data_IF_995880092634
#
_entry.id   IF_995880092634
#
_cell.length_a   1.000
_cell.length_b   1.000
_cell.length_c   1.000
_cell.angle_alpha   90.00
_cell.angle_beta   90.00
_cell.angle_gamma   90.00
#
_symmetry.space_group_name_H-M   'P 1'
#
loop_
_entity.id
_entity.type
_entity.pdbx_description
1 polymer ?
#
# COMPACT_ATOMS: atom_id res chain seq x y z
N UNK A 1 9.12 14.71 13.96
CA UNK A 1 8.48 15.02 15.04
C UNK A 1 7.14 15.80 13.83
N UNK A 2 5.77 16.27 14.41
CA UNK A 2 4.68 16.92 14.05
C UNK A 2 4.79 17.63 13.03
N UNK A 3 4.62 17.48 11.77
CA UNK A 3 4.31 19.24 11.04
C UNK A 3 5.65 18.88 10.37
N UNK A 4 6.81 18.13 10.33
CA UNK A 4 7.95 17.86 9.67
C UNK A 4 8.28 18.10 8.05
N UNK A 5 6.72 17.88 7.92
CA UNK A 5 6.97 17.42 6.27
C UNK A 5 6.91 16.06 5.95
N UNK A 6 6.64 15.16 6.84
CA UNK A 6 5.97 13.46 5.96
C UNK A 6 5.15 13.86 5.24
N UNK A 7 4.04 13.71 5.28
CA UNK A 7 2.90 13.65 4.73
C UNK A 7 3.24 14.64 3.22
N UNK A 8 3.74 15.66 3.13
CA UNK A 8 4.32 16.60 2.04
C UNK A 8 4.84 15.57 1.28
N UNK A 9 6.26 14.77 1.84
CA UNK A 9 7.09 14.09 1.29
C UNK A 9 6.91 12.53 0.21
N UNK A 10 5.58 12.09 1.08
CA UNK A 10 4.52 10.87 0.71
C UNK A 10 3.83 11.31 -0.66
N UNK A 11 3.08 12.62 -0.20
CA UNK A 11 2.21 13.04 -1.27
C UNK A 11 2.97 13.50 -2.77
N UNK A 12 4.73 14.05 -2.66
CA UNK A 12 5.50 14.23 -3.42
C UNK A 12 6.03 12.62 -4.35
N UNK A 13 6.13 11.82 -3.25
CA UNK A 13 6.73 10.76 -4.07
C UNK A 13 5.45 10.06 -4.62
N UNK A 14 4.33 10.33 -4.26
CA UNK A 14 3.27 9.41 -5.02
C UNK A 14 2.80 10.54 -6.20
N UNK A 15 3.49 11.90 -6.62
CA UNK A 15 2.93 12.38 -7.57
C UNK A 15 1.32 13.43 -7.76
N UNK A 16 1.11 13.52 -6.20
CA UNK A 16 0.13 13.93 -5.72
C UNK A 16 0.70 15.62 -5.61
N UNK A 17 1.64 16.00 -5.27
CA UNK A 17 2.20 17.51 -5.44
C UNK A 17 3.49 17.39 -5.79
N UNK A 18 4.01 18.37 -6.94
CA UNK A 18 5.25 18.67 -7.54
C UNK A 18 6.11 18.92 -6.77
N UNK A 19 7.42 18.55 -6.82
CA UNK A 19 8.77 19.20 -6.12
C UNK A 19 8.88 20.65 -6.33
N UNK A 20 8.91 21.56 -5.50
CA UNK A 20 9.64 22.92 -5.64
C UNK A 20 11.28 22.82 -6.42
N UNK A 21 11.95 21.62 -5.63
CA UNK A 21 13.03 21.21 -6.44
C UNK A 21 13.58 19.45 -6.65
N UNK A 22 14.41 19.51 -7.64
CA UNK A 22 14.60 17.61 -8.01
C UNK A 22 13.56 17.18 -8.45
N UNK A 23 13.60 16.33 -8.30
CA UNK A 23 12.67 15.17 -9.29
C UNK A 23 12.70 13.73 -8.53
N UNK A 24 11.38 13.30 -8.71
CA UNK A 24 10.73 11.66 -8.32
C UNK A 24 11.40 11.25 -9.59
N UNK A 25 12.38 9.79 -9.62
CA UNK A 25 12.30 9.23 -10.43
C UNK A 25 12.23 7.69 -9.95
N UNK A 26 10.73 7.10 -11.14
CA UNK A 26 10.87 5.44 -10.65
C UNK A 26 10.94 4.62 -11.76
N UNK A 27 11.32 3.67 -11.44
CA UNK A 27 12.34 2.85 -12.48
C UNK A 27 11.18 2.39 -13.67
N UNK A 28 11.20 2.64 -14.86
CA UNK A 28 10.26 1.81 -15.78
C UNK A 28 9.69 0.74 -15.60
N UNK A 29 8.41 0.22 -15.51
CA UNK A 29 7.72 -0.94 -15.15
C UNK A 29 7.43 -1.23 -13.53
N UNK A 30 8.25 -0.82 -12.92
CA UNK A 30 7.50 -0.58 -11.35
C UNK A 30 6.66 -0.01 -10.94
N UNK A 31 5.99 -0.89 -10.03
CA UNK A 31 4.54 -0.60 -9.57
C UNK A 31 4.91 0.20 -8.28
N UNK A 32 4.68 1.44 -8.45
CA UNK A 32 3.49 2.00 -7.14
C UNK A 32 2.81 1.90 -6.69
N UNK A 33 2.55 1.64 -5.05
CA UNK A 33 1.53 1.30 -4.22
C UNK A 33 1.44 2.17 -3.11
N UNK A 34 0.10 2.82 -3.11
CA UNK A 34 0.17 3.53 -1.42
C UNK A 34 -1.39 3.65 -0.64
N UNK A 35 -1.16 3.67 0.38
CA UNK A 35 -2.79 4.05 1.23
C UNK A 35 -3.31 5.05 0.84
N UNK A 36 -4.23 4.89 0.12
CA UNK A 36 -5.07 5.67 0.07
C UNK A 36 -6.19 6.51 1.02
N UNK A 37 -6.30 7.79 1.03
CA UNK A 37 -7.13 8.66 1.89
C UNK A 37 -8.50 8.72 1.95
N UNK A 38 -8.70 9.23 0.57
CA UNK A 38 -10.13 9.11 0.55
C UNK A 38 -11.33 7.70 0.18
N UNK A 39 -11.52 7.74 1.33
CA UNK A 39 -12.46 5.94 1.36
C UNK A 39 -13.49 6.16 0.90
N UNK A 40 -14.24 6.90 0.09
CA UNK A 40 -15.73 7.32 -0.71
C UNK A 40 -15.73 7.01 -1.89
N UNK A 41 -14.11 6.74 -2.40
CA UNK A 41 -14.21 6.69 -3.77
C UNK A 41 -14.84 5.77 -4.53
N UNK A 42 -14.76 4.78 -3.43
CA UNK A 42 -14.79 3.48 -4.46
C UNK A 42 -16.13 2.83 -4.09
N UNK A 43 -17.17 4.37 -3.46
CA UNK A 43 -18.48 3.60 -2.83
C UNK A 43 -19.96 2.61 -3.39
N UNK A 44 -19.15 2.44 -5.14
CA UNK A 44 -19.98 2.02 -6.09
C UNK A 44 -19.46 0.49 -6.60
N UNK A 45 -18.33 0.51 -5.67
CA UNK A 45 -17.83 -1.00 -6.08
C UNK A 45 -17.76 -2.01 -4.99
N UNK A 46 -17.60 -3.28 -5.27
CA UNK A 46 -17.46 -3.99 -4.32
C UNK A 46 -16.52 -4.27 -3.68
N UNK A 47 -16.04 -4.69 -2.72
CA UNK A 47 -15.13 -4.63 -1.41
C UNK A 47 -13.93 -6.02 -2.25
N UNK A 48 -14.11 -6.78 -2.85
CA UNK A 48 -13.27 -7.52 -3.74
C UNK A 48 -12.62 -6.63 -4.63
N UNK A 49 -13.34 -6.54 -5.76
CA UNK A 49 -13.35 -5.99 -6.76
C UNK A 49 -12.34 -4.36 -6.60
N UNK A 50 -12.70 -3.90 -5.54
CA UNK A 50 -11.90 -2.64 -4.92
C UNK A 50 -10.39 -3.25 -4.78
N UNK A 51 -9.96 -4.39 -3.59
CA UNK A 51 -8.79 -4.88 -3.12
C UNK A 51 -8.14 -5.33 -4.85
N UNK A 52 -8.52 -5.66 -5.59
CA UNK A 52 -8.02 -6.07 -6.90
C UNK A 52 -7.35 -4.83 -7.76
N UNK A 53 -8.44 -4.12 -7.55
CA UNK A 53 -7.90 -2.20 -8.44
C UNK A 53 -6.32 -2.07 -7.93
N UNK A 54 -5.74 -2.66 -6.79
CA UNK A 54 -5.00 -2.32 -6.40
C UNK A 54 -3.68 -2.62 -7.39
N UNK A 55 -4.14 -3.36 -8.45
CA UNK A 55 -3.72 -4.03 -9.44
C UNK A 55 -4.45 -3.71 -10.95
N UNK A 56 -4.31 -2.52 -11.37
CA UNK A 56 -5.24 -1.31 -12.37
C UNK A 56 -4.86 -2.70 -13.25
N UNK A 57 -4.27 -2.80 -14.07
CA UNK A 57 -4.33 -3.94 -15.17
C UNK A 57 -4.53 -5.16 -15.08
N UNK A 58 -4.02 -5.72 -13.61
CA UNK A 58 -5.19 -7.11 -13.91
C UNK A 58 -6.72 -6.87 -13.71
N UNK A 59 -7.28 -5.94 -13.07
CA UNK A 59 -8.67 -5.62 -12.84
C UNK A 59 -8.99 -5.37 -14.52
N UNK A 60 -8.53 -4.30 -15.04
CA UNK A 60 -8.81 -3.94 -16.87
C UNK A 60 -8.99 -5.24 -17.49
N UNK A 61 -8.24 -6.34 -17.44
CA UNK A 61 -7.58 -7.62 -17.90
C UNK A 61 -9.47 -8.03 -17.76
N UNK A 62 -9.86 -8.29 -16.33
CA UNK A 62 -11.00 -9.44 -15.68
C UNK A 62 -12.19 -8.39 -16.34
N UNK A 63 -12.24 -6.95 -16.27
CA UNK A 63 -13.55 -6.55 -17.04
C UNK A 63 -13.89 -6.60 -18.58
N UNK A 64 -12.50 -6.37 -19.55
CA UNK A 64 -12.77 -6.41 -20.67
C UNK A 64 -12.96 -7.80 -21.07
N UNK A 65 -12.21 -8.83 -20.88
CA UNK A 65 -12.84 -10.44 -20.65
C UNK A 65 -14.36 -10.79 -19.96
N UNK A 66 -14.57 -10.38 -19.49
CA UNK A 66 -16.49 -10.39 -18.37
C UNK A 66 -17.13 -9.76 -19.79
N UNK A 67 -16.60 -8.31 -20.40
CA UNK A 67 -16.97 -7.70 -21.73
C UNK A 67 -17.02 -8.12 -22.94
N UNK A 68 -15.92 -8.80 -23.36
CA UNK A 68 -16.17 -10.13 -24.66
C UNK A 68 -16.66 -10.96 -24.53
N UNK A 69 -16.94 -12.05 -23.47
CA UNK A 69 -17.21 -13.00 -23.24
C UNK A 69 -18.77 -12.97 -23.28
N UNK A 70 -19.12 -11.74 -22.57
CA UNK A 70 -20.77 -11.34 -22.62
C UNK A 70 -21.32 -11.01 -23.89
N UNK A 71 -20.89 -10.48 -24.94
CA UNK A 71 -21.26 -10.46 -26.51
C UNK A 71 -21.72 -11.13 -26.65
N UNK A 72 -23.30 -11.05 -27.64
CA UNK A 72 -23.85 -12.43 -27.90
C UNK A 72 -23.42 -12.76 -29.38
N UNK A 73 -22.77 -11.67 -30.00
CA UNK A 73 -21.91 -11.46 -31.40
C UNK A 73 -20.57 -11.77 -31.11
N UNK A 74 -20.36 -13.01 -30.93
CA UNK A 74 -18.38 -13.32 -30.51
C UNK A 74 -17.82 -13.53 -31.94
N UNK A 75 -17.13 -12.94 -32.52
CA UNK A 75 -16.26 -13.11 -33.53
C UNK A 75 -15.24 -13.47 -33.57
N UNK A 76 -14.11 -13.66 -34.73
CA UNK A 76 -12.84 -14.42 -34.39
C UNK A 76 -11.94 -13.54 -34.06
N UNK A 77 -12.21 -12.17 -34.49
CA UNK A 77 -11.36 -10.96 -33.63
C UNK A 77 -11.24 -10.86 -32.22
N UNK A 78 -12.55 -11.15 -31.53
CA UNK A 78 -12.80 -11.38 -30.10
C UNK A 78 -12.71 -12.57 -29.73
N UNK A 79 -12.12 -13.41 -30.49
CA UNK A 79 -11.32 -14.90 -29.76
C UNK A 79 -10.08 -14.56 -30.34
N UNK A 80 -9.53 -13.85 -30.64
CA UNK A 80 -7.93 -13.59 -30.44
C UNK A 80 -8.11 -12.38 -29.53
N UNK A 81 -8.65 -11.48 -29.39
CA UNK A 81 -8.51 -10.53 -28.24
C UNK A 81 -8.33 -11.58 -27.07
N UNK A 82 -9.77 -12.22 -26.79
CA UNK A 82 -9.88 -13.05 -25.88
C UNK A 82 -8.80 -14.22 -25.18
N UNK A 83 -8.06 -14.49 -26.50
CA UNK A 83 -6.72 -15.36 -25.88
C UNK A 83 -5.25 -14.67 -25.40
N UNK A 84 -5.21 -12.80 -26.04
CA UNK A 84 -3.93 -12.50 -25.88
C UNK A 84 -4.77 -12.06 -24.17
N UNK A 85 -5.87 -11.86 -23.65
CA UNK A 85 -6.15 -11.36 -22.46
C UNK A 85 -5.66 -12.74 -21.62
N UNK A 86 -6.25 -13.83 -21.78
CA UNK A 86 -5.96 -14.94 -21.38
C UNK A 86 -4.58 -15.17 -20.29
N UNK A 87 -3.48 -15.00 -21.54
CA UNK A 87 -2.38 -15.00 -21.38
C UNK A 87 -1.80 -14.10 -20.60
N UNK A 88 -2.08 -13.15 -20.61
CA UNK A 88 -1.65 -12.00 -19.77
C UNK A 88 -2.14 -11.96 -18.47
N UNK A 89 -3.46 -12.22 -17.99
CA UNK A 89 -4.16 -12.95 -17.33
C UNK A 89 -3.35 -13.92 -16.23
N UNK A 90 -3.16 -14.93 -17.22
CA UNK A 90 -2.02 -15.79 -16.61
C UNK A 90 -0.55 -15.40 -15.88
N UNK A 91 -0.13 -14.67 -16.60
CA UNK A 91 0.98 -14.49 -16.19
C UNK A 91 0.84 -13.53 -15.12
N UNK A 92 0.05 -12.94 -15.14
CA UNK A 92 -0.28 -11.79 -14.04
C UNK A 92 -0.95 -12.68 -12.31
N UNK A 93 -0.35 -14.25 -12.83
CA UNK A 93 -1.62 -15.15 -11.65
C UNK A 93 -2.74 -14.63 -11.13
N UNK A 94 -3.45 -13.92 -12.33
CA UNK A 94 -5.24 -13.69 -12.10
C UNK A 94 -5.74 -14.48 -11.77
N UNK A 95 -5.93 -15.87 -11.61
CA UNK A 95 -6.68 -16.80 -11.16
C UNK A 95 -6.52 -17.19 -9.42
N UNK A 96 -5.00 -16.50 -9.14
CA UNK A 96 -5.68 -16.30 -7.63
C UNK A 96 -6.16 -15.13 -7.00
N UNK A 97 -6.25 -14.02 -7.66
CA UNK A 97 -6.74 -12.69 -7.96
C UNK A 97 -7.88 -12.65 -6.49
N UNK A 98 -8.32 -13.18 -6.68
CA UNK A 98 -9.66 -13.52 -5.50
C UNK A 98 -9.51 -14.22 -3.86
N UNK A 99 -8.99 -14.70 -4.29
CA UNK A 99 -8.16 -15.76 -3.47
C UNK A 99 -7.07 -14.80 -2.29
N UNK A 100 -6.09 -14.02 -2.86
CA UNK A 100 -5.37 -13.15 -2.48
C UNK A 100 -5.66 -11.89 -2.00
N UNK A 101 -6.69 -11.56 -2.90
CA UNK A 101 -7.47 -10.12 -2.15
C UNK A 101 -8.43 -10.71 -0.67
N UNK A 102 -9.20 -11.89 -0.64
CA UNK A 102 -9.29 -12.67 0.41
C UNK A 102 -9.15 -12.81 1.32
N UNK A 103 -7.57 -12.69 1.34
CA UNK A 103 -6.63 -12.97 2.53
C UNK A 103 -5.74 -11.89 3.16
N UNK A 104 -5.93 -10.58 2.20
CA UNK A 104 -5.41 -9.71 2.68
C UNK A 104 -6.91 -9.37 3.35
N UNK A 105 -8.05 -9.07 3.33
CA UNK A 105 -8.99 -8.75 3.90
C UNK A 105 -9.58 -9.32 5.20
N UNK A 106 -9.21 -10.98 5.34
CA UNK A 106 -9.30 -11.47 6.36
C UNK A 106 -8.25 -10.97 7.31
N UNK A 107 -7.12 -10.82 7.03
CA UNK A 107 -6.23 -10.66 7.65
C UNK A 107 -5.94 -9.23 8.36
N UNK A 108 -6.72 -8.66 7.94
CA UNK A 108 -6.88 -7.13 8.43
C UNK A 108 -8.34 -6.76 9.21
N UNK A 109 -9.02 -7.83 9.55
CA UNK A 109 -10.02 -7.86 10.18
C UNK A 109 -11.49 -7.89 8.88
N UNK A 110 -11.32 -7.95 7.99
CA UNK A 110 -12.57 -7.90 7.21
C UNK A 110 -13.09 -9.30 6.71
N UNK A 111 -13.84 -9.56 7.31
CA UNK A 111 -14.50 -11.04 7.04
C UNK A 111 -15.40 -11.06 6.24
N UNK A 112 -15.42 -12.36 5.68
CA UNK A 112 -15.56 -13.62 4.20
C UNK A 112 -17.27 -12.55 4.08
N UNK A 113 -17.57 -12.13 4.94
CA UNK A 113 -19.07 -11.84 4.93
C UNK A 113 -19.30 -10.66 4.56
N UNK A 114 -18.44 -9.80 4.24
CA UNK A 114 -18.06 -8.40 3.86
C UNK A 114 -17.72 -8.47 2.60
N UNK A 115 -17.01 -9.76 2.17
CA UNK A 115 -16.36 -9.21 0.61
C UNK A 115 -17.38 -8.94 -0.48
N UNK A 116 -18.39 -9.04 -0.19
CA UNK A 116 -18.96 -9.14 -1.51
C UNK A 116 -20.14 -7.97 -1.52
N UNK A 117 -20.35 -7.38 -0.62
CA UNK A 117 -20.76 -6.24 -0.29
C UNK A 117 -20.23 -5.01 -0.93
N UNK A 118 -20.86 -3.71 -1.16
CA UNK A 118 -20.66 -3.01 -2.14
C UNK A 118 -19.63 -1.95 -0.98
N UNK A 119 -19.07 -1.18 -1.00
CA UNK A 119 -18.22 -0.25 -0.45
C UNK A 119 -19.58 0.70 0.28
N UNK A 120 -20.08 1.32 0.09
CA UNK A 120 -20.92 1.66 0.75
C UNK A 120 -21.82 1.35 1.80
N UNK A 121 -21.87 0.32 1.60
CA UNK A 121 -22.68 -0.64 3.01
C UNK A 121 -21.49 -0.71 4.15
N UNK A 122 -20.72 -0.40 3.95
CA UNK A 122 -19.22 -0.70 5.04
C UNK A 122 -19.05 0.74 5.59
N UNK A 123 -18.67 0.57 6.86
CA UNK A 123 -18.55 1.63 7.69
C UNK A 123 -17.09 2.90 7.45
N UNK A 124 -16.50 3.68 7.56
CA UNK A 124 -15.85 4.32 7.65
C UNK A 124 -14.29 3.66 8.14
N UNK A 125 -14.25 3.11 9.26
CA UNK A 125 -13.43 2.36 9.78
C UNK A 125 -13.13 1.04 9.14
N UNK A 126 -14.13 0.26 8.46
CA UNK A 126 -14.00 -1.13 7.97
C UNK A 126 -13.27 -0.35 5.97
N UNK A 127 -13.72 0.80 5.46
CA UNK A 127 -13.63 1.21 3.98
C UNK A 127 -12.00 1.73 4.15
N UNK A 128 -11.59 1.97 5.20
CA UNK A 128 -10.11 2.33 5.85
C UNK A 128 -9.56 1.09 5.68
N UNK A 129 -9.29 0.18 5.65
CA UNK A 129 -9.08 -1.39 6.23
C UNK A 129 -8.63 -1.86 4.68
N UNK A 130 -10.21 -2.31 3.56
CA UNK A 130 -10.40 -2.31 2.49
C UNK A 130 -9.71 -1.18 1.35
N UNK A 131 -8.82 -0.43 1.55
CA UNK A 131 -7.79 0.39 1.28
C UNK A 131 -6.32 0.23 1.85
N UNK A 132 -6.37 -0.30 2.93
CA UNK A 132 -5.12 -0.73 3.02
C UNK A 132 -4.82 -2.28 2.40
N UNK A 133 -5.92 -2.80 2.47
CA UNK A 133 -5.96 -4.40 1.75
C UNK A 133 -5.67 -4.17 0.49
N UNK A 134 -6.10 -3.19 -0.60
CA UNK A 134 -5.44 -2.80 -1.90
C UNK A 134 -4.27 -2.15 -2.58
N UNK A 135 -3.85 -1.27 -1.16
CA UNK A 135 -2.76 -0.96 -0.96
C UNK A 135 -1.34 -2.11 -0.94
N UNK A 136 -1.67 -3.15 -0.37
CA UNK A 136 -0.70 -4.12 -0.55
C UNK A 136 -1.22 -5.39 -1.80
N UNK A 137 -2.31 -5.44 -2.25
CA UNK A 137 -2.24 -6.20 -3.34
C UNK A 137 -1.79 -6.23 -4.20
N UNK A 138 -1.17 -7.53 -4.93
CA UNK A 138 -0.48 -7.54 -6.42
C UNK A 138 1.05 -7.15 -6.39
N UNK A 139 1.63 -7.77 -5.12
CA UNK A 139 3.04 -7.40 -4.88
C UNK A 139 3.66 -6.04 -5.77
N UNK A 140 3.12 -4.84 -5.37
CA UNK A 140 3.80 -3.76 -5.79
C UNK A 140 5.21 -4.02 -5.53
N UNK A 141 6.13 -3.00 -6.69
CA UNK A 141 7.22 -2.85 -6.39
C UNK A 141 7.70 -1.92 -4.77
N UNK A 142 6.96 -0.77 -5.03
CA UNK A 142 6.94 0.00 -4.30
C UNK A 142 5.93 0.45 -3.31
N UNK A 143 5.93 0.34 -1.70
CA UNK A 143 4.77 0.36 -1.08
C UNK A 143 4.91 1.77 -0.21
N UNK A 144 3.98 2.56 -0.32
CA UNK A 144 3.86 3.53 0.78
C UNK A 144 2.56 3.52 1.39
N UNK A 145 2.98 3.18 3.09
CA UNK A 145 2.03 3.19 4.19
C UNK A 145 2.04 4.68 4.80
N UNK A 146 1.37 5.26 5.01
CA UNK A 146 0.70 6.45 6.10
C UNK A 146 0.14 5.87 7.15
N UNK A 147 0.51 5.58 8.40
CA UNK A 147 -0.07 5.65 9.41
C UNK A 147 -1.15 4.03 9.49
N UNK A 148 -0.40 3.04 9.03
CA UNK A 148 -0.86 1.84 8.62
C UNK A 148 -2.10 1.10 9.47
N UNK A 149 -1.69 1.88 10.71
CA UNK A 149 -2.27 0.56 12.15
C UNK A 149 -3.45 1.29 12.33
N UNK A 150 -3.82 2.67 12.28
CA UNK A 150 -4.91 3.36 12.88
C UNK A 150 -6.16 2.73 13.06
N UNK A 151 -6.61 2.05 12.48
CA UNK A 151 -7.76 1.73 12.94
C UNK A 151 -8.37 -0.17 12.85
N UNK A 152 -6.56 -0.29 13.42
CA UNK A 152 -6.69 -2.05 13.26
C UNK A 152 -6.32 -2.36 14.73
N UNK A 153 -7.11 -3.73 15.02
CA UNK A 153 -6.60 -4.75 16.25
C UNK A 153 -5.28 -4.99 16.43
N UNK A 154 -5.29 -5.58 17.41
CA UNK A 154 -3.67 -6.34 17.72
C UNK A 154 -3.54 -7.89 17.18
N UNK A 155 -4.71 -8.30 16.54
CA UNK A 155 -4.17 -9.10 15.98
C UNK A 155 -4.37 -9.08 14.17
N UNK A 156 -4.83 -7.43 13.57
CA UNK A 156 -4.48 -7.02 12.72
C UNK A 156 -3.29 -6.85 12.51
N UNK A 157 -2.67 -5.96 13.45
CA UNK A 157 -1.37 -5.32 13.64
C UNK A 157 -0.37 -6.51 13.38
N UNK A 158 -0.53 -7.62 14.16
CA UNK A 158 0.51 -8.81 13.99
C UNK A 158 0.36 -9.05 12.57
N UNK A 159 -0.48 -9.84 12.03
CA UNK A 159 -0.46 -9.49 10.78
C UNK A 159 -0.24 -8.79 9.64
N UNK A 160 -0.17 -7.81 9.83
CA UNK A 160 0.58 -6.62 8.92
C UNK A 160 1.78 -6.90 8.95
N UNK A 161 2.47 -6.72 10.78
CA UNK A 161 3.70 -6.93 10.78
C UNK A 161 4.50 -7.77 9.70
N UNK A 162 3.54 -9.14 10.14
CA UNK A 162 3.99 -10.27 9.74
C UNK A 162 4.48 -9.95 8.31
N UNK A 163 3.44 -9.31 7.29
CA UNK A 163 3.04 -9.67 5.84
C UNK A 163 4.36 -8.54 5.63
N UNK A 164 4.91 -7.39 6.04
CA UNK A 164 5.58 -6.17 6.14
C UNK A 164 7.36 -6.99 5.75
N UNK A 165 7.19 -8.08 7.12
CA UNK A 165 8.75 -8.63 7.71
C UNK A 165 8.83 -9.81 6.09
N UNK A 166 8.05 -10.18 5.70
CA UNK A 166 8.12 -10.84 4.65
C UNK A 166 8.00 -10.28 2.97
N UNK A 167 7.89 -9.23 3.14
CA UNK A 167 7.57 -8.40 2.22
C UNK A 167 8.94 -8.02 1.33
N UNK A 168 9.52 -8.31 0.52
CA UNK A 168 10.78 -8.83 -0.46
C UNK A 168 10.81 -7.41 -1.04
N UNK A 169 10.06 -6.71 -1.41
CA UNK A 169 10.19 -5.17 -2.13
C UNK A 169 10.38 -4.46 -1.48
N UNK A 170 10.67 -2.73 -2.03
CA UNK A 170 10.38 -1.71 -1.08
C UNK A 170 9.52 -1.02 -0.11
N UNK A 171 9.32 -1.09 0.99
CA UNK A 171 8.11 -0.66 1.55
C UNK A 171 8.69 0.79 2.64
N UNK A 172 7.57 1.75 2.75
CA UNK A 172 7.92 3.26 3.12
C UNK A 172 7.09 3.18 3.82
N UNK A 173 7.32 3.34 5.16
CA UNK A 173 6.30 3.38 6.61
C UNK A 173 6.44 4.80 7.18
N UNK A 174 5.51 5.90 7.38
CA UNK A 174 5.30 6.95 8.09
C UNK A 174 4.16 6.11 9.32
N UNK A 175 4.53 6.36 10.63
CA UNK A 175 3.81 5.31 11.45
C UNK A 175 4.64 6.43 13.07
N UNK A 176 3.65 6.86 14.21
CA UNK A 176 3.65 7.00 15.46
C UNK A 176 3.97 5.93 16.32
N UNK A 177 3.65 4.62 15.71
CA UNK A 177 3.60 3.73 16.19
C UNK A 177 5.11 3.15 16.33
N UNK A 178 5.66 3.31 17.23
CA UNK A 178 6.96 2.77 17.74
C UNK A 178 7.39 1.10 17.75
N UNK A 179 6.32 0.19 18.47
CA UNK A 179 6.37 -0.90 18.18
C UNK A 179 6.34 -1.60 17.38
N UNK A 180 5.41 -0.97 16.49
CA UNK A 180 5.17 -1.47 14.97
C UNK A 180 6.47 -0.91 13.98
N UNK A 181 7.37 0.16 14.24
CA UNK A 181 8.34 0.93 13.00
C UNK A 181 9.10 -0.46 13.99
N UNK A 182 9.75 -0.33 15.11
CA UNK A 182 10.94 -1.50 15.39
C UNK A 182 10.55 -3.08 14.98
N UNK A 183 9.60 -3.29 14.66
CA UNK A 183 9.43 -5.08 14.04
C UNK A 183 9.89 -4.86 12.98
N UNK A 184 9.17 -3.93 11.81
CA UNK A 184 9.26 -4.13 10.22
C UNK A 184 10.17 -2.81 10.01
N UNK A 185 10.58 -2.47 10.60
CA UNK A 185 11.78 -1.13 9.77
C UNK A 185 13.24 -1.98 10.06
N UNK A 186 13.62 -1.56 8.93
CA UNK A 186 15.46 -2.07 8.90
C UNK A 186 16.14 -0.67 9.06
N UNK A 187 15.64 0.27 8.38
CA UNK A 187 16.46 1.76 8.31
C UNK A 187 15.08 2.77 8.35
N UNK A 188 15.59 3.84 9.44
CA UNK A 188 14.66 4.95 9.99
C UNK A 188 15.10 6.12 9.02
N UNK A 189 14.15 6.88 8.01
CA UNK A 189 14.59 8.23 7.71
C UNK A 189 14.02 9.47 8.53
N UNK A 190 14.86 10.20 9.16
CA UNK A 190 14.68 11.28 10.12
C UNK A 190 14.16 12.23 9.36
N UNK A 191 12.93 13.03 9.30
CA UNK A 191 13.18 14.41 8.62
C UNK A 191 12.88 15.13 10.01
N UNK A 192 13.99 16.34 9.89
CA UNK A 192 13.57 17.54 10.96
C UNK A 192 14.70 18.88 10.04
N UNK A 193 13.94 19.93 10.77
CA UNK A 193 14.55 21.63 10.00
C UNK A 193 14.40 21.14 8.56
N UNK A 194 13.88 20.52 7.73
CA UNK A 194 13.94 20.64 5.90
C UNK A 194 14.78 19.61 5.90
N UNK A 195 15.65 18.38 6.17
CA UNK A 195 16.76 17.79 6.46
C UNK A 195 16.24 16.23 6.27
N UNK A 196 16.50 14.91 5.20
CA UNK A 196 16.36 13.90 5.57
C UNK A 196 17.71 13.62 5.81
N UNK A 197 17.74 12.70 7.02
CA UNK A 197 18.81 11.51 7.51
C UNK A 197 18.47 9.97 7.66
N UNK A 198 19.14 9.32 6.81
CA UNK A 198 18.72 8.00 7.20
C UNK A 198 19.77 7.27 7.60
N UNK A 199 18.98 6.49 8.85
CA UNK A 199 20.13 5.60 10.03
C UNK A 199 19.64 4.21 9.62
N UNK A 200 20.74 3.41 9.35
CA UNK A 200 20.47 2.08 9.96
C UNK A 200 20.02 1.54 11.05
N UNK A 201 19.20 0.36 11.00
CA UNK A 201 18.61 0.06 12.24
C UNK A 201 17.00 -0.03 12.29
N UNK A 202 17.08 -0.35 13.29
CA UNK A 202 15.33 -0.29 13.64
C UNK A 202 15.12 1.18 14.26
N UNK A 203 13.53 1.37 15.04
CA UNK A 203 13.21 2.44 15.51
C UNK A 203 14.25 2.72 16.97
N UNK A 204 14.48 1.90 17.55
CA UNK A 204 15.52 1.56 19.06
C UNK A 204 16.66 2.34 19.04
N UNK A 205 17.52 1.67 17.81
CA UNK A 205 18.68 1.93 17.23
C UNK A 205 18.32 3.19 16.84
N UNK A 206 17.89 3.38 16.16
CA UNK A 206 17.54 5.13 15.69
C UNK A 206 17.40 6.01 17.09
N UNK A 207 16.94 5.58 18.15
CA UNK A 207 16.67 6.56 18.90
C UNK A 207 17.57 7.12 20.22
N UNK A 208 18.55 5.89 20.40
CA UNK A 208 19.68 5.56 21.28
C UNK A 208 20.60 5.90 20.32
N UNK A 209 21.05 6.28 18.86
CA UNK A 209 21.78 7.19 18.28
C UNK A 209 21.68 8.50 18.00
N UNK A 210 20.44 9.12 17.90
CA UNK A 210 20.00 10.62 18.41
C UNK A 210 19.66 11.04 19.87
N UNK A 211 19.78 10.57 20.76
CA UNK A 211 19.74 10.41 21.94
C UNK A 211 21.43 11.28 22.72
N UNK A 212 22.32 9.92 22.07
CA UNK A 212 23.95 10.27 21.90
C UNK A 212 24.33 11.41 21.81
N UNK A 213 23.69 11.43 20.21
CA UNK A 213 23.90 13.25 19.78
C UNK A 213 23.75 13.89 20.22
N UNK A 214 22.34 14.20 20.90
CA UNK A 214 21.77 15.22 21.56
C UNK A 214 22.79 15.39 23.19
N UNK A 215 23.06 14.41 23.31
CA UNK A 215 23.65 14.54 24.89
C UNK A 215 25.49 15.33 24.55
N UNK A 216 25.98 14.60 23.51
CA UNK A 216 27.30 14.93 23.30
C UNK A 216 27.38 16.91 22.65
N UNK A 217 25.97 17.03 22.21
CA UNK A 217 25.91 18.51 21.64
C UNK A 217 25.94 19.37 22.67
N UNK A 218 25.32 18.78 23.97
CA UNK A 218 25.17 19.57 25.15
C UNK A 218 26.79 19.84 26.05
N UNK A 219 27.41 18.41 25.67
CA UNK A 219 28.57 18.65 26.71
C UNK A 219 29.68 19.50 25.72
N UNK A 220 30.00 19.92 24.23
CA UNK A 220 30.78 20.35 23.71
C UNK A 220 30.09 21.82 23.88
N UNK A 221 29.29 22.59 24.36
CA UNK A 221 28.85 24.14 24.49
C UNK A 221 28.78 24.57 25.72
N UNK A 222 30.30 24.50 26.14
CA UNK A 222 30.80 25.21 27.61
C UNK A 222 31.97 25.40 27.24
#
# INVERSE_FOLDING_TARGET
ANGAGKSTFLKILTGQIEPSKGDVSITPGQRLSFLEQDHFKYDEYNVLDTVIMGNDRLYQIMKEKEAIYAKEDFTEEDGNKASELEAEFADMNGWEAESDAAQLLNGLGIGTDLHYKTMAELNGSEKVKVLLAKALFGNPDILLLDEPTNHLDLDAIAWLEEFLINFENTVIVVSHDRYFLNKVCTQIADIDYAKIQLYAGNYDFWYESVSYTHLRAHETGR
#
